data_IF_129782519263
#
_entry.id   IF_129782519263
#
_cell.length_a   1.000
_cell.length_b   1.000
_cell.length_c   1.000
_cell.angle_alpha   90.00
_cell.angle_beta   90.00
_cell.angle_gamma   90.00
#
_symmetry.space_group_name_H-M   'P 1'
#
loop_
_entity.id
_entity.type
_entity.pdbx_description
1 polymer ?
#
# COMPACT_ATOMS: atom_id res chain seq x y z
N UNK A 1 -40.26 -20.76 -37.83
CA UNK A 1 -40.35 -22.32 -38.36
C UNK A 1 -41.18 -21.94 -39.86
N UNK A 2 -40.08 -22.89 -40.44
CA UNK A 2 -40.88 -22.40 -42.37
C UNK A 2 -41.36 -24.09 -42.34
N UNK A 3 -42.40 -24.35 -42.50
CA UNK A 3 -42.96 -25.11 -43.31
C UNK A 3 -43.04 -25.18 -44.98
N UNK A 4 -42.26 -26.53 -45.45
CA UNK A 4 -42.45 -26.28 -47.02
C UNK A 4 -43.84 -26.92 -47.49
N UNK A 5 -44.11 -26.93 -48.63
CA UNK A 5 -45.57 -27.73 -49.64
C UNK A 5 -45.63 -29.07 -49.08
N UNK A 6 -44.47 -29.76 -48.79
CA UNK A 6 -44.61 -31.49 -48.52
C UNK A 6 -45.22 -31.34 -46.75
N UNK A 7 -45.10 -30.74 -45.89
CA UNK A 7 -45.29 -30.66 -44.47
C UNK A 7 -43.91 -30.89 -43.98
N UNK A 8 -43.04 -30.62 -44.33
CA UNK A 8 -42.02 -31.00 -43.59
C UNK A 8 -41.31 -29.68 -42.96
N UNK A 9 -41.01 -29.51 -41.61
CA UNK A 9 -40.90 -27.99 -40.69
C UNK A 9 -39.15 -27.96 -40.66
N UNK A 10 -38.80 -26.53 -40.82
CA UNK A 10 -37.57 -26.31 -40.03
C UNK A 10 -37.68 -25.28 -39.65
N UNK A 11 -37.27 -25.55 -38.14
CA UNK A 11 -37.03 -24.85 -36.57
C UNK A 11 -35.44 -23.92 -37.39
N UNK A 12 -35.14 -23.09 -37.72
CA UNK A 12 -34.08 -22.65 -37.36
C UNK A 12 -34.17 -20.91 -35.99
N UNK A 13 -33.39 -21.12 -35.04
CA UNK A 13 -32.82 -20.02 -34.13
C UNK A 13 -32.08 -19.74 -34.21
N UNK A 14 -32.66 -18.31 -34.83
CA UNK A 14 -31.71 -17.09 -34.59
C UNK A 14 -31.67 -16.37 -33.58
N UNK A 15 -30.46 -16.51 -33.07
CA UNK A 15 -29.87 -15.94 -31.92
C UNK A 15 -29.85 -14.44 -32.30
N UNK A 16 -30.00 -13.24 -31.98
CA UNK A 16 -30.00 -11.80 -32.30
C UNK A 16 -29.00 -11.20 -30.82
N UNK A 17 -28.04 -11.35 -31.20
CA UNK A 17 -27.31 -10.80 -29.95
C UNK A 17 -27.69 -9.50 -30.22
N UNK A 18 -28.55 -8.24 -29.29
CA UNK A 18 -28.35 -7.12 -29.22
C UNK A 18 -26.80 -5.94 -29.00
N UNK A 19 -26.66 -5.13 -29.59
CA UNK A 19 -25.41 -4.39 -28.96
C UNK A 19 -25.54 -4.02 -27.75
N UNK A 20 -24.52 -3.98 -26.73
CA UNK A 20 -24.45 -3.61 -25.15
C UNK A 20 -24.55 -2.29 -25.69
N UNK A 21 -25.71 -1.66 -24.96
CA UNK A 21 -25.67 -0.30 -24.26
C UNK A 21 -24.56 0.72 -23.69
N UNK A 22 -24.22 0.26 -22.81
CA UNK A 22 -23.05 0.61 -22.03
C UNK A 22 -21.76 0.29 -22.52
N UNK A 23 -20.51 0.25 -22.88
CA UNK A 23 -19.32 0.53 -22.79
C UNK A 23 -18.31 1.36 -22.03
N UNK A 24 -17.23 0.55 -21.86
CA UNK A 24 -16.87 1.07 -20.40
C UNK A 24 -15.33 1.80 -21.25
N UNK A 25 -15.16 3.25 -21.02
CA UNK A 25 -14.67 4.15 -22.05
C UNK A 25 -12.79 4.49 -21.42
N UNK A 26 -12.75 4.77 -20.17
CA UNK A 26 -11.60 4.90 -19.43
C UNK A 26 -11.69 4.47 -17.89
N UNK A 27 -10.75 4.07 -17.39
CA UNK A 27 -10.16 4.16 -16.06
C UNK A 27 -9.41 4.62 -15.58
N UNK A 28 -9.39 4.88 -14.79
CA UNK A 28 -8.30 6.00 -13.92
C UNK A 28 -8.20 5.30 -12.58
N UNK A 29 -7.12 4.16 -12.29
CA UNK A 29 -7.54 3.19 -11.15
C UNK A 29 -6.66 4.22 -10.06
N UNK A 30 -5.97 4.94 -9.83
CA UNK A 30 -5.11 6.06 -9.02
C UNK A 30 -6.39 6.82 -8.90
N UNK A 31 -7.30 7.78 -9.19
CA UNK A 31 -8.63 8.49 -8.83
C UNK A 31 -9.51 7.46 -8.91
N UNK A 32 -9.47 6.32 -8.84
CA UNK A 32 -10.28 5.26 -8.31
C UNK A 32 -11.72 6.33 -9.09
N UNK A 33 -11.57 6.12 -10.61
CA UNK A 33 -12.48 6.69 -11.24
C UNK A 33 -12.95 5.56 -12.83
N UNK A 34 -14.06 5.89 -13.11
CA UNK A 34 -14.18 5.01 -14.53
C UNK A 34 -15.55 6.03 -15.53
N UNK A 35 -14.97 5.97 -16.42
CA UNK A 35 -16.04 6.78 -17.52
C UNK A 35 -16.86 5.47 -18.39
N UNK A 36 -18.18 5.71 -18.32
CA UNK A 36 -18.81 4.34 -19.64
C UNK A 36 -19.60 5.75 -20.35
N UNK A 37 -19.32 5.10 -21.58
CA UNK A 37 -20.68 5.65 -22.46
C UNK A 37 -22.51 4.78 -22.37
N UNK A 38 -23.54 5.56 -22.65
CA UNK A 38 -24.49 4.73 -22.75
C UNK A 38 -24.94 5.40 -23.73
N UNK A 39 -25.12 4.35 -25.04
CA UNK A 39 -26.05 4.43 -26.77
C UNK A 39 -27.23 4.17 -26.25
N UNK A 40 -27.73 5.06 -27.60
CA UNK A 40 -29.32 4.47 -28.36
C UNK A 40 -30.28 4.45 -27.19
N UNK A 41 -30.12 4.84 -26.74
CA UNK A 41 -31.29 5.26 -25.90
C UNK A 41 -32.90 6.22 -26.21
N UNK A 42 -33.61 5.54 -26.36
CA UNK A 42 -34.95 6.75 -26.68
C UNK A 42 -35.29 8.06 -26.02
N UNK A 43 -34.85 8.70 -26.96
CA UNK A 43 -34.92 10.32 -26.81
C UNK A 43 -36.14 10.95 -26.53
N UNK A 44 -37.55 9.86 -25.92
CA UNK A 44 -38.45 9.93 -25.22
C UNK A 44 -38.18 10.02 -23.80
N UNK A 45 -37.36 8.78 -23.46
CA UNK A 45 -36.55 8.42 -22.33
C UNK A 45 -36.79 10.16 -20.92
N UNK A 46 -37.38 9.54 -19.77
CA UNK A 46 -38.04 10.66 -19.13
C UNK A 46 -36.49 10.48 -17.65
N UNK A 47 -35.72 9.33 -17.77
CA UNK A 47 -35.08 9.05 -16.92
C UNK A 47 -33.71 7.91 -17.14
N UNK A 48 -32.75 8.30 -17.08
CA UNK A 48 -31.54 7.18 -17.39
C UNK A 48 -30.50 7.45 -16.01
N UNK A 49 -30.45 6.08 -15.99
CA UNK A 49 -29.45 5.56 -14.38
C UNK A 49 -28.87 4.75 -14.77
N UNK A 50 -27.55 4.59 -14.19
CA UNK A 50 -26.34 3.85 -14.25
C UNK A 50 -26.20 3.59 -12.95
N UNK A 51 -26.43 2.15 -12.13
CA UNK A 51 -25.77 1.55 -11.10
C UNK A 51 -25.05 0.50 -11.69
N UNK A 52 -24.18 0.91 -10.03
CA UNK A 52 -23.06 -0.50 -10.34
C UNK A 52 -22.39 -1.18 -8.42
N UNK A 53 -22.25 -1.87 -8.54
CA UNK A 53 -21.56 -2.30 -7.24
C UNK A 53 -20.72 -3.55 -7.48
N UNK A 54 -19.46 -3.44 -6.54
CA UNK A 54 -18.79 -4.56 -6.27
C UNK A 54 -19.26 -6.35 -6.59
N UNK A 55 -19.18 -6.82 -7.11
CA UNK A 55 -19.67 -7.97 -7.22
C UNK A 55 -19.99 -9.12 -6.10
N UNK A 56 -20.95 -9.53 -5.57
CA UNK A 56 -21.81 -10.14 -4.49
C UNK A 56 -21.78 -8.99 -3.72
N UNK A 57 -21.38 -8.35 -3.77
CA UNK A 57 -22.46 -6.59 -2.40
C UNK A 57 -23.44 -6.42 -2.84
N UNK A 58 -24.25 -6.50 -1.91
CA UNK A 58 -26.29 -6.38 -1.64
C UNK A 58 -26.40 -4.57 -2.16
N UNK A 59 -25.96 -3.67 -1.96
CA UNK A 59 -26.45 -2.17 -2.05
C UNK A 59 -25.94 -1.78 -3.18
N UNK A 60 -26.47 -1.11 -4.23
CA UNK A 60 -26.47 -0.28 -5.41
C UNK A 60 -25.85 0.79 -5.56
N UNK A 61 -24.39 1.32 -5.89
CA UNK A 61 -24.17 2.93 -6.07
C UNK A 61 -24.93 3.22 -7.70
N UNK A 62 -25.17 4.79 -7.48
CA UNK A 62 -25.51 5.19 -9.02
C UNK A 62 -24.39 6.01 -8.99
N UNK A 63 -23.86 5.81 -10.42
CA UNK A 63 -22.85 6.86 -11.00
C UNK A 63 -23.54 7.97 -11.76
N UNK A 64 -22.75 8.88 -11.43
CA UNK A 64 -23.31 10.52 -12.43
C UNK A 64 -23.33 10.10 -13.71
N UNK A 65 -24.58 10.14 -14.37
CA UNK A 65 -25.09 10.04 -15.41
C UNK A 65 -25.44 11.31 -16.09
N UNK A 66 -24.54 11.99 -17.35
CA UNK A 66 -24.66 13.49 -18.17
C UNK A 66 -25.37 13.12 -19.35
N UNK A 67 -26.22 13.82 -19.83
CA UNK A 67 -26.55 13.46 -21.12
C UNK A 67 -25.97 14.48 -22.30
N UNK A 68 -25.53 13.93 -23.52
CA UNK A 68 -24.33 14.51 -24.64
C UNK A 68 -25.33 14.72 -24.83
N UNK A 69 -26.14 13.81 -26.16
CA UNK A 69 -26.89 14.66 -26.95
C UNK A 69 -27.32 13.61 -27.66
N UNK A 70 -28.96 13.11 -28.47
CA UNK A 70 -29.49 12.45 -28.88
C UNK A 70 -29.81 10.84 -28.93
N UNK A 71 -29.98 10.33 -27.74
CA UNK A 71 -30.18 9.75 -26.75
C UNK A 71 -28.75 8.79 -26.04
N UNK A 72 -27.64 9.73 -26.19
CA UNK A 72 -26.12 9.14 -25.45
C UNK A 72 -25.68 9.76 -24.50
N UNK A 73 -24.86 8.91 -23.47
CA UNK A 73 -25.06 9.94 -21.99
C UNK A 73 -23.18 9.33 -21.72
N UNK A 74 -23.06 10.07 -20.86
CA UNK A 74 -21.67 9.62 -20.26
C UNK A 74 -22.54 9.47 -19.03
N UNK A 75 -21.59 7.99 -18.14
CA UNK A 75 -21.60 8.00 -17.03
C UNK A 75 -20.50 7.98 -16.10
N UNK A 76 -20.25 8.42 -15.14
CA UNK A 76 -19.67 8.85 -14.10
C UNK A 76 -19.28 8.21 -13.07
N UNK A 77 -18.47 6.70 -12.86
CA UNK A 77 -17.83 5.97 -11.01
C UNK A 77 -17.36 6.76 -10.69
N UNK A 78 -17.98 7.33 -9.55
CA UNK A 78 -16.27 7.70 -9.12
C UNK A 78 -16.06 7.61 -7.26
N UNK A 79 -15.25 7.65 -6.39
CA UNK A 79 -15.35 7.54 -5.50
C UNK A 79 -15.89 8.14 -4.46
N UNK A 80 -16.01 7.78 -3.04
CA UNK A 80 -16.39 8.43 -1.64
C UNK A 80 -15.80 8.75 -1.08
N UNK A 81 -15.05 9.71 -0.13
CA UNK A 81 -14.19 9.84 0.85
C UNK A 81 -14.55 10.42 1.74
N UNK A 82 -14.14 9.48 3.06
CA UNK A 82 -14.31 9.97 4.33
C UNK A 82 -12.77 10.90 5.10
N UNK A 83 -13.50 12.22 5.24
CA UNK A 83 -12.36 12.90 5.97
C UNK A 83 -12.25 12.49 7.42
N UNK A 84 -10.68 12.88 7.87
CA UNK A 84 -10.90 12.70 9.64
C UNK A 84 -9.19 13.18 9.68
N UNK A 85 -9.16 13.29 10.85
CA UNK A 85 -7.65 13.62 11.48
C UNK A 85 -6.75 12.22 12.44
N UNK A 86 -5.79 12.68 11.77
CA UNK A 86 -4.47 11.87 12.30
C UNK A 86 -4.57 12.02 13.71
N UNK A 87 -3.26 11.20 14.46
CA UNK A 87 -2.88 11.56 15.92
C UNK A 87 -1.90 13.06 15.94
N UNK A 88 -2.02 13.27 14.50
CA UNK A 88 -0.92 15.31 14.89
C UNK A 88 -1.93 16.30 14.42
N UNK A 89 -3.36 15.49 14.66
CA UNK A 89 -4.40 16.67 14.00
C UNK A 89 -4.22 16.87 12.75
N UNK A 90 -3.77 16.65 11.41
CA UNK A 90 -3.22 16.29 10.52
C UNK A 90 -4.58 16.19 9.55
N UNK A 91 -5.22 16.51 8.61
CA UNK A 91 -6.34 15.97 8.06
C UNK A 91 -5.88 14.59 6.74
N UNK A 92 -6.39 13.68 7.14
CA UNK A 92 -6.24 12.58 6.38
C UNK A 92 -7.57 11.98 5.45
N UNK A 93 -7.62 11.69 4.66
CA UNK A 93 -8.76 10.87 3.55
C UNK A 93 -8.24 9.41 3.86
N UNK A 94 -9.40 8.63 3.53
CA UNK A 94 -9.94 7.32 3.48
C UNK A 94 -10.67 7.14 2.49
N UNK A 95 -10.74 6.42 1.15
CA UNK A 95 -11.76 6.26 0.33
C UNK A 95 -12.75 5.10 0.99
N UNK A 96 -14.16 5.46 0.69
CA UNK A 96 -14.94 4.21 1.23
C UNK A 96 -15.02 3.22 -0.43
N UNK A 97 -14.41 2.13 0.32
CA UNK A 97 -14.36 0.86 -0.33
C UNK A 97 -15.45 0.44 -1.03
N UNK A 98 -16.43 0.42 -0.80
CA UNK A 98 -17.90 0.15 -2.26
C UNK A 98 -18.01 1.29 -2.81
N UNK A 99 -17.69 2.19 -3.29
CA UNK A 99 -17.58 3.61 -3.83
C UNK A 99 -16.35 3.68 -4.97
N UNK A 100 -16.78 4.11 -6.29
CA UNK A 100 -15.38 4.20 -6.92
C UNK A 100 -14.60 2.88 -7.69
N UNK A 101 -14.04 3.14 -8.13
CA UNK A 101 -13.36 1.54 -9.07
C UNK A 101 -12.03 1.27 -8.51
N UNK A 102 -11.85 -0.03 -8.24
CA UNK A 102 -10.38 -0.04 -7.34
C UNK A 102 -10.02 -1.47 -8.20
N UNK A 103 -8.56 -1.62 -8.19
CA UNK A 103 -8.29 -2.60 -8.96
C UNK A 103 -7.88 -3.94 -8.69
N UNK A 104 -8.27 -5.04 -9.32
CA UNK A 104 -8.36 -6.67 -9.04
C UNK A 104 -9.76 -6.90 -8.20
N UNK A 105 -10.96 -6.16 -8.31
CA UNK A 105 -12.10 -5.98 -7.91
C UNK A 105 -13.02 -6.03 -9.55
N UNK A 106 -14.37 -7.15 -9.60
CA UNK A 106 -15.24 -7.38 -10.43
C UNK A 106 -16.34 -6.67 -9.93
N UNK A 107 -16.90 -6.11 -10.84
CA UNK A 107 -18.07 -4.66 -10.82
C UNK A 107 -19.65 -5.40 -12.03
N UNK A 108 -20.62 -5.49 -10.94
CA UNK A 108 -21.81 -5.63 -11.49
C UNK A 108 -22.56 -3.94 -11.86
N UNK A 109 -22.89 -4.07 -13.10
CA UNK A 109 -23.39 -2.51 -13.23
C UNK A 109 -25.14 -2.86 -13.85
N UNK A 110 -26.18 -1.88 -13.61
CA UNK A 110 -27.24 -2.25 -14.36
C UNK A 110 -27.65 -1.05 -14.65
N UNK A 111 -27.72 -0.90 -16.33
CA UNK A 111 -28.47 0.46 -16.80
C UNK A 111 -30.27 0.40 -16.88
N UNK A 112 -30.47 1.55 -16.24
CA UNK A 112 -32.04 1.95 -15.96
C UNK A 112 -32.78 2.85 -17.02
N UNK A 113 -33.87 2.61 -17.39
CA UNK A 113 -34.41 3.78 -18.18
C UNK A 113 -36.07 3.86 -18.20
N UNK A 114 -36.33 5.03 -17.29
CA UNK A 114 -37.59 4.93 -17.03
C UNK A 114 -38.04 4.02 -15.45
N UNK A 115 -37.09 3.76 -14.90
CA UNK A 115 -36.83 2.85 -14.03
C UNK A 115 -37.10 0.95 -14.31
N UNK A 116 -37.01 0.93 -16.10
CA UNK A 116 -36.91 -0.37 -15.96
C UNK A 116 -35.21 -0.89 -16.66
N UNK A 117 -34.94 -2.00 -15.79
CA UNK A 117 -33.67 -2.48 -16.43
C UNK A 117 -33.72 -2.99 -17.71
N UNK A 118 -32.57 -2.31 -18.61
CA UNK A 118 -32.34 -2.60 -19.69
C UNK A 118 -31.52 -2.94 -19.74
N UNK A 119 -30.20 -3.19 -19.69
CA UNK A 119 -29.41 -3.77 -19.83
C UNK A 119 -28.42 -4.61 -18.20
N UNK A 120 -27.91 -5.55 -18.04
CA UNK A 120 -27.08 -5.61 -17.13
C UNK A 120 -26.00 -6.65 -17.39
N UNK A 121 -24.74 -6.41 -16.83
CA UNK A 121 -23.65 -6.97 -16.86
C UNK A 121 -22.46 -6.07 -16.16
N UNK A 122 -21.13 -7.50 -16.58
CA UNK A 122 -20.71 -7.77 -15.34
C UNK A 122 -19.02 -7.02 -16.20
N UNK A 123 -18.18 -6.43 -15.37
CA UNK A 123 -16.86 -5.66 -16.18
C UNK A 123 -15.63 -5.59 -14.56
N UNK A 124 -14.39 -5.98 -15.12
CA UNK A 124 -13.07 -6.33 -14.34
C UNK A 124 -12.21 -4.82 -15.19
N UNK A 125 -11.87 -4.02 -14.07
CA UNK A 125 -10.83 -2.78 -14.42
C UNK A 125 -9.60 -3.73 -14.87
N UNK A 126 -8.79 -2.88 -15.47
CA UNK A 126 -7.61 -3.76 -15.87
C UNK A 126 -6.15 -3.76 -14.50
N UNK A 127 -6.10 -5.32 -14.30
CA UNK A 127 -5.41 -5.87 -12.92
C UNK A 127 -4.21 -4.95 -13.33
N UNK A 128 -3.57 -4.02 -13.12
CA UNK A 128 -2.62 -3.09 -12.72
C UNK A 128 -1.36 -3.71 -11.63
N UNK A 129 -0.66 -4.94 -11.61
CA UNK A 129 -0.11 -5.18 -10.37
C UNK A 129 1.06 -4.68 -10.12
N UNK A 130 1.35 -4.44 -9.21
CA UNK A 130 2.98 -3.28 -8.75
C UNK A 130 3.74 -3.90 -8.82
N UNK A 131 5.16 -3.30 -8.91
CA UNK A 131 6.67 -3.87 -9.20
C UNK A 131 6.68 -5.40 -8.29
N UNK A 132 7.78 -6.42 -9.13
CA UNK A 132 8.47 -7.42 -8.22
C UNK A 132 9.04 -6.96 -6.93
N UNK A 133 8.99 -5.68 -6.59
CA UNK A 133 9.88 -5.42 -5.45
C UNK A 133 8.83 -6.55 -4.12
N UNK A 134 7.82 -7.15 -4.14
CA UNK A 134 7.08 -7.61 -3.39
C UNK A 134 7.39 -9.62 -3.55
N UNK A 135 8.55 -9.70 -4.64
CA UNK A 135 8.45 -10.80 -5.26
C UNK A 135 8.68 -12.10 -3.98
N UNK A 136 8.94 -11.82 -2.98
CA UNK A 136 9.36 -12.38 -1.65
C UNK A 136 10.79 -12.16 -1.15
N UNK A 137 11.25 -12.88 -0.26
CA UNK A 137 13.05 -12.99 0.00
C UNK A 137 13.00 -14.89 0.14
N UNK A 138 14.96 -14.70 0.19
CA UNK A 138 15.42 -15.64 -0.39
C UNK A 138 16.62 -16.09 0.66
N UNK A 139 17.50 -16.70 0.81
CA UNK A 139 18.45 -16.60 0.88
C UNK A 139 19.86 -15.52 0.63
N UNK A 140 19.58 -15.80 -0.72
CA UNK A 140 20.69 -14.84 -1.34
C UNK A 140 19.94 -13.59 -1.52
N UNK A 141 18.94 -12.76 -0.98
CA UNK A 141 18.29 -11.38 -0.63
C UNK A 141 19.85 -10.85 -0.43
N UNK A 142 20.15 -9.64 -1.28
CA UNK A 142 21.17 -8.33 -0.80
C UNK A 142 20.66 -7.91 0.66
N UNK A 143 19.81 -7.62 1.11
CA UNK A 143 19.49 -7.24 2.65
C UNK A 143 19.96 -7.86 3.53
N UNK A 144 20.35 -8.79 3.34
CA UNK A 144 20.84 -10.16 4.55
C UNK A 144 22.16 -10.12 4.47
N UNK A 145 22.25 -9.70 3.62
CA UNK A 145 24.30 -9.72 3.23
C UNK A 145 24.82 -7.82 3.94
N UNK A 146 26.16 -7.95 4.18
CA UNK A 146 26.64 -7.08 4.76
C UNK A 146 26.87 -5.25 3.62
N UNK A 147 26.92 -5.53 2.29
CA UNK A 147 26.76 -5.31 1.37
C UNK A 147 25.49 -4.86 0.78
N UNK A 148 25.11 -3.37 1.02
CA UNK A 148 24.15 -2.79 0.65
C UNK A 148 24.14 -1.63 -0.18
N UNK A 149 23.98 -2.57 -1.27
CA UNK A 149 24.16 -1.29 -2.75
C UNK A 149 23.11 -0.29 -3.37
N UNK A 150 23.69 0.16 -4.04
CA UNK A 150 22.49 1.47 -4.09
C UNK A 150 21.39 0.86 -5.07
N UNK A 151 21.47 -0.48 -6.11
CA UNK A 151 20.49 -1.32 -7.05
C UNK A 151 19.31 -2.08 -6.01
N UNK A 152 19.83 -2.36 -4.91
CA UNK A 152 18.50 -3.37 -4.07
C UNK A 152 17.86 -2.44 -3.71
N UNK A 153 16.48 -3.43 -3.65
CA UNK A 153 15.04 -2.86 -3.40
C UNK A 153 14.78 -3.06 -1.76
N UNK A 154 15.69 -3.32 -1.04
CA UNK A 154 15.27 -3.89 0.39
C UNK A 154 17.40 -3.80 0.78
N UNK A 155 17.18 -2.87 1.68
CA UNK A 155 18.31 -2.83 2.69
C UNK A 155 18.12 -3.41 4.53
N UNK A 156 18.96 -3.09 4.96
CA UNK A 156 19.10 -3.33 5.93
C UNK A 156 20.33 -3.04 7.00
N UNK A 157 20.94 -2.89 8.03
CA UNK A 157 21.06 -2.30 8.96
C UNK A 157 22.97 -3.33 9.41
N UNK A 158 22.67 -4.62 8.71
CA UNK A 158 23.96 -5.36 8.30
C UNK A 158 24.74 -4.63 7.89
N UNK A 159 26.19 -4.87 8.74
CA UNK A 159 27.43 -4.23 7.99
C UNK A 159 28.66 -5.48 9.18
N UNK A 160 29.59 -5.17 8.66
CA UNK A 160 30.55 -5.67 9.26
C UNK A 160 30.78 -6.14 10.27
N UNK A 161 30.29 -5.31 11.40
CA UNK A 161 30.44 -5.34 13.05
C UNK A 161 29.21 -5.75 13.46
N UNK A 162 28.15 -5.76 12.92
CA UNK A 162 26.67 -6.10 13.10
C UNK A 162 25.89 -6.93 12.14
N UNK A 163 26.30 -8.27 11.59
CA UNK A 163 25.91 -8.72 10.08
C UNK A 163 24.95 -9.75 10.31
N UNK A 164 24.31 -9.55 11.48
CA UNK A 164 22.86 -10.82 11.47
C UNK A 164 21.77 -9.77 12.19
N UNK A 165 21.85 -8.88 12.14
CA UNK A 165 20.96 -7.77 12.55
C UNK A 165 19.55 -8.32 11.32
N UNK A 166 19.71 -8.19 10.25
CA UNK A 166 18.66 -9.43 9.44
C UNK A 166 19.08 -10.20 8.65
N UNK A 167 18.86 -11.19 8.95
CA UNK A 167 18.71 -12.60 8.06
C UNK A 167 17.29 -13.35 7.43
N UNK A 168 17.59 -14.18 6.78
CA UNK A 168 16.36 -15.09 6.08
C UNK A 168 16.27 -16.34 6.98
N UNK A 169 15.09 -16.43 7.49
CA UNK A 169 14.65 -17.58 8.50
C UNK A 169 14.36 -18.28 6.98
N UNK A 170 14.43 -20.02 6.92
CA UNK A 170 14.13 -20.84 5.87
C UNK A 170 12.80 -21.90 6.89
N UNK A 171 12.59 -21.84 7.94
CA UNK A 171 11.95 -21.88 8.46
C UNK A 171 10.28 -21.51 8.40
N UNK A 172 10.20 -20.40 8.29
CA UNK A 172 9.01 -19.10 7.73
C UNK A 172 9.17 -18.87 6.30
N UNK A 173 10.06 -18.98 5.54
CA UNK A 173 10.20 -17.75 4.68
C UNK A 173 10.30 -16.44 4.49
N UNK A 174 10.53 -15.84 5.53
CA UNK A 174 10.46 -14.91 6.45
C UNK A 174 11.83 -13.49 6.58
N UNK A 175 11.86 -12.67 6.69
CA UNK A 175 13.28 -11.61 6.86
C UNK A 175 13.01 -12.03 7.88
N UNK A 176 14.05 -12.09 8.85
CA UNK A 176 14.37 -12.11 10.34
C UNK A 176 14.75 -10.90 11.12
N UNK A 177 14.59 -10.01 11.74
CA UNK A 177 15.43 -9.41 12.23
C UNK A 177 15.17 -8.70 13.56
N UNK A 178 16.74 -8.92 14.51
CA UNK A 178 17.04 -8.84 15.70
C UNK A 178 18.23 -8.27 16.47
N UNK A 179 17.17 -7.26 17.44
CA UNK A 179 18.19 -6.64 18.03
C UNK A 179 19.17 -6.80 18.65
N UNK A 180 20.65 -6.75 18.76
CA UNK A 180 21.63 -6.83 19.07
C UNK A 180 22.30 -5.88 19.93
N UNK A 181 23.11 -6.30 21.25
CA UNK A 181 23.99 -5.26 21.63
C UNK A 181 25.60 -5.97 20.99
N UNK A 182 25.95 -4.99 19.68
CA UNK A 182 26.55 -4.97 19.21
C UNK A 182 28.35 -5.08 19.42
N UNK A 183 28.86 -4.94 20.82
CA UNK A 183 29.91 -4.57 21.62
C UNK A 183 31.19 -3.47 20.76
N UNK A 184 30.39 -2.33 20.64
CA UNK A 184 31.14 -1.45 19.65
C UNK A 184 30.78 -0.14 20.49
N UNK A 185 32.29 0.54 21.49
CA UNK A 185 32.30 1.30 22.14
C UNK A 185 30.92 1.47 22.82
N UNK A 186 30.69 2.87 23.13
CA UNK A 186 29.85 2.66 24.34
C UNK A 186 27.59 2.52 23.31
N UNK A 187 28.53 1.86 22.31
CA UNK A 187 26.78 1.17 21.34
C UNK A 187 25.70 0.41 22.62
N UNK A 188 24.85 0.13 23.23
CA UNK A 188 24.10 -1.25 23.69
C UNK A 188 23.27 -1.72 23.01
N UNK A 189 22.73 -0.85 21.75
CA UNK A 189 21.49 -1.76 20.91
C UNK A 189 21.81 -1.43 19.39
N UNK A 190 22.23 -2.31 18.97
CA UNK A 190 21.97 -2.17 17.19
C UNK A 190 20.20 -2.91 17.01
N UNK A 191 19.57 -1.66 16.54
CA UNK A 191 18.28 -2.68 16.33
C UNK A 191 18.41 -3.27 14.87
N UNK A 192 17.40 -4.64 14.69
CA UNK A 192 17.38 -5.70 13.49
C UNK A 192 16.45 -4.35 13.06
N UNK A 193 17.04 -4.20 11.04
CA UNK A 193 15.30 -3.48 10.76
C UNK A 193 15.83 -4.30 9.19
N UNK A 194 14.59 -3.92 8.56
CA UNK A 194 14.20 -4.45 7.43
C UNK A 194 13.86 -2.62 6.19
N UNK A 195 14.17 -2.15 5.63
CA UNK A 195 13.59 -1.39 5.06
C UNK A 195 13.86 -1.03 3.36
N UNK A 196 12.97 -0.64 2.60
CA UNK A 196 13.02 0.40 1.34
C UNK A 196 14.00 0.69 1.15
N UNK A 197 15.10 0.95 0.41
CA UNK A 197 16.48 1.59 0.81
C UNK A 197 17.71 1.37 0.55
N UNK A 198 18.55 1.86 0.95
CA UNK A 198 20.06 1.89 1.06
C UNK A 198 20.58 1.93 2.37
N UNK A 199 21.72 1.14 2.75
CA UNK A 199 22.38 1.34 4.53
C UNK A 199 24.05 1.77 4.12
N UNK A 200 24.63 2.66 4.81
CA UNK A 200 25.96 2.82 4.97
C UNK A 200 26.08 3.09 6.64
N UNK A 201 27.40 1.69 6.80
CA UNK A 201 27.84 1.85 7.85
C UNK A 201 29.62 3.01 7.56
N UNK A 202 29.06 4.11 8.67
CA UNK A 202 30.22 5.13 8.60
C UNK A 202 31.59 5.08 9.08
N UNK A 203 31.96 3.71 9.62
CA UNK A 203 32.88 3.46 10.33
C UNK A 203 33.08 3.54 12.08
N UNK A 204 34.09 2.68 12.45
CA UNK A 204 34.40 2.54 13.90
C UNK A 204 34.35 3.69 14.58
N UNK A 205 34.93 4.67 14.34
CA UNK A 205 35.46 6.02 15.03
C UNK A 205 34.06 7.00 15.08
N UNK A 206 32.73 6.77 13.52
CA UNK A 206 32.03 7.70 13.96
C UNK A 206 30.54 7.06 15.01
N UNK A 207 30.92 5.54 14.83
CA UNK A 207 30.20 4.95 15.11
C UNK A 207 28.68 5.14 14.76
N UNK A 208 28.32 5.25 13.83
CA UNK A 208 26.60 5.73 12.91
C UNK A 208 26.58 5.08 11.84
N UNK A 209 25.51 4.82 11.42
CA UNK A 209 25.04 4.29 10.41
C UNK A 209 23.91 5.23 9.74
N UNK A 210 23.70 5.47 8.17
CA UNK A 210 23.34 5.82 7.87
C UNK A 210 22.13 5.15 6.88
N UNK A 211 20.95 5.19 6.74
CA UNK A 211 19.97 4.86 6.28
C UNK A 211 19.36 5.98 5.07
N UNK A 212 19.18 5.63 3.97
CA UNK A 212 18.60 6.20 3.00
C UNK A 212 17.17 5.47 2.34
N UNK A 213 16.57 6.22 3.09
CA UNK A 213 14.80 5.15 2.39
C UNK A 213 14.39 6.00 1.04
N UNK A 214 13.76 4.62 0.87
CA UNK A 214 12.85 5.32 -1.28
C UNK A 214 13.31 4.49 -1.41
N UNK A 215 12.37 3.67 -2.49
CA UNK A 215 12.88 3.11 -3.43
C UNK A 215 11.62 3.24 -4.77
N UNK A 216 12.37 3.21 -6.21
CA UNK A 216 11.01 3.29 -7.07
C UNK A 216 9.84 2.10 -7.01
N UNK A 217 9.09 2.97 -7.10
CA UNK A 217 7.55 2.08 -7.64
C UNK A 217 6.78 2.37 -8.65
N UNK A 218 5.88 1.99 -9.59
CA UNK A 218 5.08 3.27 -10.63
C UNK A 218 3.58 2.53 -10.02
N UNK A 219 3.30 3.06 -9.43
CA UNK A 219 1.79 3.31 -9.40
C UNK A 219 0.89 3.70 -10.17
N UNK A 220 -0.31 2.89 -10.48
CA UNK A 220 -1.32 2.56 -11.79
C UNK A 220 -2.40 2.63 -11.04
N UNK A 221 -2.63 1.69 -9.85
CA UNK A 221 -3.52 2.04 -8.96
C UNK A 221 -3.61 2.34 -7.50
N UNK A 222 -4.44 3.07 -6.93
CA UNK A 222 -4.14 3.44 -5.52
C UNK A 222 -4.35 1.97 -4.57
N UNK A 223 -3.36 2.16 -3.57
CA UNK A 223 -3.61 1.05 -2.52
C UNK A 223 -4.58 1.58 -1.21
N UNK A 224 -5.01 1.20 -0.74
CA UNK A 224 -6.18 1.35 0.51
C UNK A 224 -5.35 0.79 1.39
N UNK A 225 -4.40 -0.23 1.15
CA UNK A 225 -3.67 -0.75 2.72
C UNK A 225 -2.25 -1.57 2.47
N UNK A 226 -1.53 -1.92 2.69
CA UNK A 226 -0.41 -3.03 3.11
C UNK A 226 -0.83 -4.00 3.71
N UNK A 227 -0.61 -5.00 2.94
CA UNK A 227 -1.02 -6.78 3.83
C UNK A 227 0.46 -7.20 3.47
N UNK A 228 0.62 -7.74 5.10
CA UNK A 228 1.64 -8.60 5.69
C UNK A 228 1.85 -10.05 5.92
N UNK A 229 2.78 -10.36 6.51
CA UNK A 229 2.60 -11.63 7.77
C UNK A 229 3.60 -11.12 8.56
N UNK A 230 3.28 -11.50 9.56
CA UNK A 230 4.54 -10.72 10.94
C UNK A 230 4.43 -11.79 12.20
N UNK A 231 5.87 -11.86 12.84
CA UNK A 231 5.90 -12.49 13.81
C UNK A 231 6.59 -11.51 15.48
N UNK A 232 6.29 -11.77 16.15
CA UNK A 232 7.38 -10.96 16.76
C UNK A 232 7.38 -11.01 18.55
N UNK A 233 8.41 -10.68 19.08
CA UNK A 233 9.16 -11.28 20.12
C UNK A 233 9.69 -9.46 20.65
N UNK A 234 8.76 -9.15 21.71
CA UNK A 234 8.88 -7.86 22.33
C UNK A 234 8.92 -7.39 24.11
N UNK A 235 10.35 -7.31 24.85
CA UNK A 235 10.62 -7.13 25.80
C UNK A 235 10.65 -5.91 25.73
N UNK A 236 10.73 -5.92 27.28
CA UNK A 236 11.24 -4.06 27.92
C UNK A 236 12.59 -3.23 27.38
N UNK A 237 12.34 -2.16 27.20
CA UNK A 237 13.61 -1.63 27.55
C UNK A 237 15.02 -2.06 27.97
N UNK A 238 15.74 -2.40 27.70
CA UNK A 238 17.30 -2.44 27.89
C UNK A 238 18.25 -1.42 28.07
N UNK A 239 18.22 -1.41 26.90
CA UNK A 239 18.99 0.41 26.20
C UNK A 239 18.57 1.04 26.13
N UNK A 240 19.75 2.58 27.12
CA UNK A 240 18.91 3.64 27.70
C UNK A 240 20.15 4.28 26.62
N UNK A 241 19.52 4.94 25.31
CA UNK A 241 20.00 5.94 23.99
C UNK A 241 19.68 7.30 24.65
N UNK A 242 19.58 8.19 23.13
CA UNK A 242 18.98 9.59 23.49
C UNK A 242 17.53 9.49 23.54
N UNK A 243 16.66 9.03 23.22
CA UNK A 243 15.17 9.23 23.25
C UNK A 243 14.60 9.46 24.44
N UNK A 244 14.08 10.67 24.73
CA UNK A 244 13.08 10.92 25.67
C UNK A 244 11.47 10.41 25.78
N UNK A 245 11.67 9.72 24.89
CA UNK A 245 9.78 9.39 24.34
C UNK A 245 9.70 8.13 25.36
N UNK A 246 10.37 7.08 25.66
CA UNK A 246 10.51 6.02 26.37
C UNK A 246 11.93 5.72 27.25
N UNK A 247 11.58 4.72 28.44
CA UNK A 247 12.49 4.97 29.52
C UNK A 247 13.12 3.64 29.39
N UNK A 248 14.14 3.27 30.11
CA UNK A 248 14.04 1.79 30.76
C UNK A 248 13.86 1.16 31.61
N UNK A 249 13.27 0.03 31.22
CA UNK A 249 12.03 -0.94 31.57
C UNK A 249 10.62 -0.69 31.60
N UNK A 250 10.42 0.24 30.67
CA UNK A 250 9.21 0.45 29.95
C UNK A 250 8.86 -0.56 28.44
N UNK A 251 7.59 -1.00 28.55
CA UNK A 251 7.42 -1.81 27.12
C UNK A 251 7.65 -1.20 25.52
N UNK A 252 8.76 -2.59 25.10
CA UNK A 252 9.37 -1.58 23.98
C UNK A 252 8.20 -2.12 22.67
N UNK A 253 8.51 -1.12 21.41
CA UNK A 253 7.19 -1.42 20.54
C UNK A 253 8.21 -1.23 19.30
N UNK A 254 7.75 -2.68 18.68
CA UNK A 254 8.35 -2.52 17.30
C UNK A 254 7.93 -1.52 16.29
N UNK A 255 8.44 -1.64 14.87
CA UNK A 255 7.75 -0.45 13.89
C UNK A 255 7.17 -0.87 13.12
N UNK A 256 6.74 -1.23 12.23
CA UNK A 256 6.05 -1.35 11.32
C UNK A 256 5.47 0.02 10.20
N UNK A 257 6.19 0.41 9.30
CA UNK A 257 6.05 1.99 8.67
C UNK A 257 6.04 1.62 7.14
N UNK A 258 4.63 2.10 6.11
CA UNK A 258 4.24 2.31 5.08
C UNK A 258 4.46 3.11 4.60
N UNK A 259 5.16 3.59 3.59
CA UNK A 259 4.30 5.40 2.99
C UNK A 259 4.22 5.46 1.62
N UNK A 260 3.48 5.79 1.08
CA UNK A 260 4.17 6.58 -0.60
C UNK A 260 4.14 8.00 -0.67
N UNK A 261 5.01 8.02 -1.40
CA UNK A 261 6.07 9.57 -1.66
C UNK A 261 6.00 9.63 -2.90
N UNK A 262 6.00 11.20 -2.99
CA UNK A 262 6.39 11.62 -4.44
C UNK A 262 7.71 11.97 -4.32
N UNK A 263 8.97 11.64 -3.97
CA UNK A 263 10.53 12.30 -3.53
C UNK A 263 11.37 12.10 -4.48
N UNK A 264 12.26 13.09 -4.98
CA UNK A 264 12.92 13.39 -6.03
C UNK A 264 14.37 12.92 -5.09
N UNK A 265 14.55 12.92 -3.99
CA UNK A 265 15.80 12.04 -3.61
C UNK A 265 15.18 10.81 -2.60
N UNK A 266 16.24 10.47 -2.30
CA UNK A 266 15.96 9.49 -0.65
C UNK A 266 15.86 10.19 0.56
N UNK A 267 15.43 10.13 1.74
CA UNK A 267 15.60 10.95 2.95
C UNK A 267 16.89 10.05 3.53
N UNK A 268 17.24 10.55 3.98
CA UNK A 268 18.58 10.00 4.88
C UNK A 268 18.22 10.42 6.29
N UNK A 269 18.54 9.39 7.15
CA UNK A 269 18.41 9.01 8.76
C UNK A 269 19.58 8.67 9.27
N UNK A 270 20.23 9.13 10.01
CA UNK A 270 21.96 9.17 10.52
C UNK A 270 21.40 8.32 11.66
N UNK A 271 21.42 7.92 12.48
CA UNK A 271 21.38 7.23 14.10
C UNK A 271 22.81 6.23 13.92
N UNK A 272 23.00 6.41 15.81
CA UNK A 272 24.19 5.56 16.46
C UNK A 272 24.83 6.36 17.99
N UNK A 273 26.42 6.48 17.76
CA UNK A 273 26.61 7.55 18.78
C UNK A 273 26.25 8.88 18.51
N UNK A 274 25.49 9.34 19.91
CA UNK A 274 24.97 10.98 20.02
C UNK A 274 23.68 10.74 19.47
N UNK A 275 22.94 11.93 19.48
CA UNK A 275 21.72 12.27 18.36
C UNK A 275 21.84 11.90 17.32
N UNK A 276 20.50 11.25 16.97
CA UNK A 276 20.59 10.62 15.58
C UNK A 276 19.78 12.44 14.79
N UNK A 277 20.06 12.02 13.20
CA UNK A 277 19.36 12.98 12.40
C UNK A 277 19.14 12.55 11.06
N UNK A 278 17.96 13.31 10.66
CA UNK A 278 17.06 12.98 9.53
C UNK A 278 15.93 12.02 10.49
N UNK A 279 15.84 12.23 11.44
CA UNK A 279 14.48 11.36 11.91
C UNK A 279 13.33 11.90 11.62
N UNK A 280 12.65 11.00 11.33
CA UNK A 280 11.28 11.56 10.63
C UNK A 280 10.20 10.75 11.33
N UNK A 281 8.57 11.14 11.05
CA UNK A 281 7.31 10.58 11.81
C UNK A 281 6.65 10.82 10.13
N UNK A 282 5.87 9.94 9.61
CA UNK A 282 5.37 9.83 9.00
C UNK A 282 3.64 10.94 8.89
N UNK A 283 3.37 10.69 9.98
CA UNK A 283 2.04 10.93 10.61
C UNK A 283 1.89 12.52 10.99
N UNK A 284 3.33 12.89 11.51
CA UNK A 284 3.21 14.53 11.95
C UNK A 284 3.99 15.36 11.13
N UNK A 285 4.46 14.48 9.53
CA UNK A 285 5.36 14.93 8.62
C UNK A 285 7.10 15.25 9.30
N UNK A 286 6.83 15.47 10.48
CA UNK A 286 8.06 15.92 11.59
C UNK A 286 9.37 15.12 10.67
N UNK A 287 10.43 16.29 10.34
CA UNK A 287 11.96 15.69 10.07
C UNK A 287 11.72 15.48 8.63
N UNK A 288 11.25 16.08 7.94
CA UNK A 288 10.37 16.39 6.69
C UNK A 288 10.15 17.37 6.40
N UNK A 289 11.41 18.02 4.94
CA UNK A 289 11.43 19.28 3.93
C UNK A 289 9.93 19.07 3.30
N UNK A 290 9.47 20.54 2.89
CA UNK A 290 8.33 20.80 2.24
C UNK A 290 8.49 19.98 0.69
N UNK A 291 9.73 19.76 0.27
CA UNK A 291 10.21 18.62 -1.02
C UNK A 291 9.39 17.35 -0.74
N UNK A 292 9.62 16.61 0.42
CA UNK A 292 9.47 15.47 0.78
C UNK A 292 8.01 15.14 0.89
N UNK A 293 7.20 15.40 0.07
CA UNK A 293 6.02 15.55 -0.23
C UNK A 293 5.87 13.68 0.05
N UNK A 294 4.88 13.58 1.37
CA UNK A 294 4.00 11.76 2.06
C UNK A 294 2.68 12.38 1.41
N UNK A 295 2.56 11.76 0.31
CA UNK A 295 0.81 11.27 -0.17
C UNK A 295 0.03 10.53 0.40
N UNK A 296 1.04 9.09 1.11
CA UNK A 296 -0.20 8.63 2.15
C UNK A 296 0.92 7.63 3.19
N UNK A 297 0.20 7.10 3.97
CA UNK A 297 0.99 6.66 5.31
C UNK A 297 0.21 5.34 6.07
N UNK A 298 0.82 4.38 6.62
CA UNK A 298 0.10 3.93 7.67
C UNK A 298 1.55 3.37 8.54
N UNK A 299 1.28 3.12 9.87
CA UNK A 299 2.06 2.79 10.90
C UNK A 299 1.23 1.72 12.01
N UNK A 300 2.05 0.70 11.98
CA UNK A 300 1.45 -0.08 13.16
C UNK A 300 2.73 -0.21 14.36
N UNK A 301 2.47 -0.34 15.42
CA UNK A 301 3.99 -0.20 16.43
C UNK A 301 3.61 -1.71 17.41
N UNK A 302 3.66 -2.75 17.18
CA UNK A 302 3.78 -4.31 18.08
C UNK A 302 4.34 -3.98 19.42
N UNK A 303 3.04 -3.50 20.56
CA UNK A 303 3.89 -3.78 21.58
C UNK A 303 3.74 -5.16 22.64
N UNK A 304 3.35 -6.50 21.67
CA UNK A 304 3.07 -7.71 22.71
C UNK A 304 4.13 -8.87 22.04
N UNK A 305 4.18 -9.97 22.52
CA UNK A 305 4.48 -11.02 21.54
C UNK A 305 3.71 -11.92 20.70
N UNK A 306 3.65 -12.22 19.16
CA UNK A 306 3.21 -12.77 18.43
C UNK A 306 3.67 -13.92 17.97
N UNK A 307 3.31 -14.81 18.69
CA UNK A 307 4.09 -16.02 18.71
C UNK A 307 3.86 -16.20 17.28
N UNK A 308 2.67 -16.59 16.52
CA UNK A 308 2.76 -17.01 15.20
C UNK A 308 2.73 -16.27 14.15
N UNK A 309 3.29 -16.85 12.57
CA UNK A 309 2.67 -15.75 11.80
C UNK A 309 1.72 -15.36 11.58
N UNK A 310 1.26 -14.07 11.77
CA UNK A 310 -0.15 -13.64 11.74
C UNK A 310 -0.60 -12.69 10.64
N UNK A 311 -1.33 -12.53 10.45
CA UNK A 311 -1.55 -11.32 9.10
C UNK A 311 -2.08 -10.42 9.34
N UNK A 312 -1.21 -9.10 9.07
CA UNK A 312 -1.38 -7.84 9.66
C UNK A 312 -1.84 -6.91 8.41
N UNK A 313 -3.08 -6.06 8.64
CA UNK A 313 -3.25 -5.32 7.49
C UNK A 313 -3.14 -3.65 8.12
N UNK A 314 -2.36 -3.22 7.25
CA UNK A 314 -2.21 -1.43 7.48
C UNK A 314 -2.44 -0.76 6.87
N UNK A 315 -3.79 0.18 7.11
CA UNK A 315 -4.67 0.90 6.57
C UNK A 315 -4.26 1.86 6.24
N UNK A 316 -3.95 2.71 4.56
CA UNK A 316 -2.92 3.98 4.44
C UNK A 316 -4.12 5.19 4.26
N UNK A 317 -3.63 6.27 5.17
CA UNK A 317 -3.82 7.45 5.35
C UNK A 317 -3.26 8.21 3.89
N UNK A 318 -4.43 8.87 3.39
CA UNK A 318 -4.03 9.67 2.37
C UNK A 318 -4.43 11.47 2.78
N UNK A 319 -2.93 11.91 2.73
CA UNK A 319 -2.84 13.68 3.04
C UNK A 319 -3.87 14.25 2.06
N UNK A 320 -4.17 13.38 0.83
CA UNK A 320 -4.57 14.33 -0.15
C UNK A 320 -5.67 13.17 -1.13
N UNK A 321 -7.00 13.69 -1.51
CA UNK A 321 -7.64 12.76 -2.11
C UNK A 321 -7.95 13.28 -3.59
N UNK A 322 -7.30 14.16 -3.77
CA UNK A 322 -7.19 14.69 -5.48
C UNK A 322 -5.70 15.06 -6.22
N UNK A 323 -4.57 14.46 -5.69
CA UNK A 323 -3.38 14.48 -6.15
C UNK A 323 -3.25 13.20 -6.98
N UNK A 324 -2.45 13.50 -8.27
CA UNK A 324 -2.33 12.18 -9.06
C UNK A 324 -1.69 11.11 -8.80
N UNK A 325 -0.86 10.43 -9.34
CA UNK A 325 -0.53 9.14 -8.57
C UNK A 325 1.28 9.81 -9.03
N UNK A 326 2.15 9.41 -7.92
CA UNK A 326 3.51 9.80 -7.36
C UNK A 326 4.19 10.09 -8.79
N UNK A 327 5.44 10.69 -9.25
CA UNK A 327 6.09 10.62 -10.35
C UNK A 327 7.64 11.08 -10.05
N UNK A 328 7.77 10.90 -8.81
CA UNK A 328 9.63 10.83 -8.13
C UNK A 328 10.39 9.72 -8.50
N UNK A 329 11.49 9.70 -8.12
CA UNK A 329 12.55 8.82 -8.15
C UNK A 329 12.42 7.60 -7.12
N UNK A 330 11.54 8.34 -5.82
CA UNK A 330 11.98 7.23 -4.82
C UNK A 330 9.95 7.43 -3.80
N UNK A 331 9.51 6.77 -4.92
CA UNK A 331 7.87 6.55 -4.25
C UNK A 331 6.74 5.93 -3.20
N UNK A 332 8.17 5.21 -2.70
CA UNK A 332 7.67 3.69 -1.65
C UNK A 332 8.54 4.00 -0.47
N UNK A 333 7.98 3.90 0.39
CA UNK A 333 9.44 3.67 1.77
C UNK A 333 8.21 2.47 2.48
N UNK A 334 8.78 1.26 2.89
CA UNK A 334 8.67 0.42 3.66
C UNK A 334 9.68 0.14 4.87
N UNK A 335 8.74 0.16 5.78
CA UNK A 335 10.79 -0.07 7.29
C UNK A 335 9.76 -0.44 8.58
N UNK A 336 10.58 -1.51 8.29
CA UNK A 336 10.66 -2.57 9.60
C UNK A 336 11.45 -2.50 10.71
N UNK A 337 11.45 -2.11 12.11
CA UNK A 337 12.13 -2.25 12.96
C UNK A 337 11.91 -3.19 14.47
N UNK A 338 13.00 -3.70 15.09
CA UNK A 338 12.27 -3.98 15.91
C UNK A 338 12.25 -3.36 17.58
N UNK A 339 12.60 -2.17 17.49
CA UNK A 339 12.26 -0.73 18.33
C UNK A 339 12.17 0.17 17.53
N UNK A 340 10.88 1.01 17.88
CA UNK A 340 10.43 2.10 17.64
C UNK A 340 11.13 3.59 17.81
N UNK A 341 12.36 3.56 18.90
CA UNK A 341 13.10 4.34 19.01
C UNK A 341 14.34 3.73 18.43
N UNK A 342 14.41 3.13 17.80
CA UNK A 342 15.84 2.36 18.10
C UNK A 342 17.17 3.42 17.15
N UNK A 343 16.46 4.11 16.35
CA UNK A 343 17.33 5.69 15.77
C UNK A 343 18.05 6.21 17.04
N UNK A 344 17.57 6.28 18.24
CA UNK A 344 17.84 7.04 19.45
C UNK A 344 18.61 5.92 19.82
N UNK A 345 18.75 4.60 19.21
CA UNK A 345 19.07 3.42 20.20
C UNK A 345 18.57 2.78 21.92
N UNK A 346 17.09 3.08 21.72
CA UNK A 346 16.48 2.64 22.97
C UNK A 346 15.55 1.99 22.14
N UNK A 347 15.39 0.45 23.14
CA UNK A 347 15.04 -0.05 22.82
C UNK A 347 15.42 -1.62 23.80
N UNK A 348 14.97 -2.67 23.25
CA UNK A 348 15.51 -4.20 24.04
C UNK A 348 16.28 -4.77 23.21
N UNK A 349 17.26 -5.17 23.58
CA UNK A 349 18.11 -6.35 23.12
C UNK A 349 17.84 -7.45 23.35
N UNK A 350 17.68 -8.20 22.03
CA UNK A 350 16.57 -8.97 21.73
C UNK A 350 15.46 -9.12 21.65
N UNK A 351 14.55 -7.92 21.41
CA UNK A 351 13.53 -7.89 20.61
C UNK A 351 14.02 -8.66 18.73
N UNK A 352 12.63 -9.27 18.17
CA UNK A 352 12.94 -10.09 17.15
C UNK A 352 11.27 -9.68 16.37
N UNK A 353 11.83 -9.42 15.00
CA UNK A 353 10.39 -9.42 14.24
C UNK A 353 10.65 -10.26 12.83
N UNK A 354 9.76 -10.75 12.29
CA UNK A 354 9.43 -11.52 11.33
C UNK A 354 8.76 -11.00 10.10
N UNK A 355 9.30 -10.89 8.92
CA UNK A 355 8.23 -10.01 8.04
C UNK A 355 8.19 -11.01 6.75
N UNK A 356 7.26 -11.07 6.05
CA UNK A 356 6.95 -11.76 4.71
C UNK A 356 5.72 -11.49 3.97
N UNK A 357 5.46 -11.64 2.38
CA UNK A 357 4.36 -11.40 1.99
C UNK A 357 3.66 -10.32 1.51
N UNK A 358 4.63 -9.66 1.52
CA UNK A 358 4.22 -8.33 1.43
C UNK A 358 2.97 -7.83 0.35
N UNK A 359 1.81 -7.70 0.38
CA UNK A 359 0.95 -7.40 -0.86
C UNK A 359 -0.25 -5.73 -0.65
N UNK A 360 -0.18 -5.16 -1.68
CA UNK A 360 -1.52 -4.22 -1.67
C UNK A 360 -2.65 -4.47 -1.65
N UNK A 361 -3.15 -4.02 -1.29
CA UNK A 361 -4.91 -4.42 -0.99
C UNK A 361 -5.44 -2.88 -1.71
N UNK A 362 -6.43 -3.20 -2.53
CA UNK A 362 -6.89 -2.71 -3.35
C UNK A 362 -8.90 -1.97 -2.71
#
# INVERSE_FOLDING_TARGET
>A
VVTDLAGQTTTQELKFQMPTKVSLEKTDLWANTASLTINNIDKNAQSVSLQYRIKGETEWNTAEVVSNSDGNYTATIKPTWTSGENEAGLTIYTANNKTGLFAKKQYEYQLLVDGIVLEQNIFTPANNEGDPIFSGFSSSSSCFTTSNTSSTSWGSGNNTFASSLCTYDESTSAAYMQAKNPGIGSIQLAPGNLFTGTFKFNGIFQQTGTVSFGQKFTYTARPTALKLYYKAEIGTVTAAGTSTYINVDEQDQASIVVCITDWSNRHATTAGKGTPSGVWNPATKVGLSAEEKIIAYGVVYPSQTVKDMTELIIPLNYYDNSSGAPTGNYTIVISCATSRYGDYLNGCAGNSLYVKDFEWVY
#
